data_IF_556376035163
#
_entry.id   IF_556376035163
#
_cell.length_a   1.000
_cell.length_b   1.000
_cell.length_c   1.000
_cell.angle_alpha   90.00
_cell.angle_beta   90.00
_cell.angle_gamma   90.00
#
_symmetry.space_group_name_H-M   'P 1'
#
loop_
_entity.id
_entity.type
_entity.pdbx_description
1 polymer ?
#
# COMPACT_ATOMS: atom_id res chain seq x y z
N UNK A 1 14.55 -3.18 -24.99
CA UNK A 1 14.93 -4.48 -25.35
C UNK A 1 14.21 -5.50 -25.81
N UNK A 2 13.64 -5.47 -26.88
CA UNK A 2 12.85 -6.40 -27.43
C UNK A 2 12.82 -6.08 -28.83
N UNK A 3 13.65 -4.84 -29.39
CA UNK A 3 13.53 -4.31 -30.84
C UNK A 3 15.13 -4.90 -31.27
N UNK A 4 15.98 -5.39 -30.58
CA UNK A 4 17.35 -5.51 -31.13
C UNK A 4 17.13 -7.28 -30.81
N UNK A 5 16.07 -8.29 -30.48
CA UNK A 5 16.08 -9.30 -30.30
C UNK A 5 15.09 -9.98 -31.61
N UNK A 6 14.88 -8.95 -32.63
CA UNK A 6 13.83 -9.34 -33.99
C UNK A 6 15.12 -9.03 -35.04
N UNK A 7 16.52 -8.80 -34.79
CA UNK A 7 17.08 -9.02 -35.91
C UNK A 7 18.29 -10.11 -36.16
N UNK A 8 17.80 -11.20 -35.30
CA UNK A 8 18.89 -12.42 -35.17
C UNK A 8 18.77 -13.51 -35.78
N UNK A 9 17.41 -13.57 -36.32
CA UNK A 9 16.65 -14.60 -36.76
C UNK A 9 16.15 -14.15 -38.13
N UNK A 10 17.56 -13.88 -39.06
CA UNK A 10 17.17 -14.11 -40.94
C UNK A 10 18.60 -14.68 -41.21
N UNK A 11 19.18 -15.02 -40.49
CA UNK A 11 20.37 -15.83 -41.28
C UNK A 11 20.44 -17.43 -41.12
N UNK A 12 18.90 -17.45 -42.38
CA UNK A 12 19.01 -19.55 -43.07
C UNK A 12 18.22 -18.47 -43.87
N UNK A 13 18.52 -18.47 -45.41
CA UNK A 13 18.62 -18.88 -45.97
C UNK A 13 17.39 -18.48 -47.12
N UNK A 14 17.14 -16.98 -47.22
CA UNK A 14 16.33 -16.70 -48.70
C UNK A 14 17.28 -14.96 -49.11
N UNK A 15 18.01 -15.76 -50.21
CA UNK A 15 18.25 -14.33 -51.13
C UNK A 15 16.87 -13.74 -51.90
N UNK A 16 16.78 -12.52 -51.49
CA UNK A 16 15.83 -12.03 -52.01
C UNK A 16 16.63 -10.76 -52.94
N UNK A 17 16.18 -10.83 -54.39
CA UNK A 17 17.04 -9.59 -55.65
C UNK A 17 16.93 -8.31 -54.45
N UNK A 18 18.04 -7.73 -54.80
CA UNK A 18 18.46 -6.64 -54.87
C UNK A 18 17.57 -5.29 -55.16
N UNK A 19 16.88 -5.06 -55.90
CA UNK A 19 15.60 -4.69 -56.10
C UNK A 19 14.45 -4.65 -55.65
N UNK A 20 14.03 -5.68 -55.00
CA UNK A 20 13.09 -6.20 -53.84
C UNK A 20 13.65 -5.60 -52.71
N UNK A 21 14.66 -5.50 -51.87
CA UNK A 21 15.05 -5.19 -51.11
C UNK A 21 14.99 -3.91 -51.16
N UNK A 22 15.67 -3.06 -51.52
CA UNK A 22 15.01 -1.82 -52.00
C UNK A 22 13.42 -0.92 -51.86
N UNK A 23 12.91 -1.86 -52.83
CA UNK A 23 11.04 -1.69 -53.02
C UNK A 23 10.62 -1.98 -51.74
N UNK A 24 11.10 -2.96 -50.54
CA UNK A 24 10.68 -3.41 -49.07
C UNK A 24 11.10 -2.22 -48.15
N UNK A 25 12.40 -1.41 -48.64
CA UNK A 25 12.80 -0.75 -47.73
C UNK A 25 12.15 0.38 -47.79
N UNK A 26 11.80 0.79 -49.12
CA UNK A 26 11.27 2.27 -49.41
C UNK A 26 9.60 1.85 -49.01
N UNK A 27 8.88 0.74 -48.88
CA UNK A 27 7.98 0.55 -48.21
C UNK A 27 7.68 0.50 -47.04
N UNK A 28 8.64 0.38 -46.37
CA UNK A 28 9.00 0.44 -45.06
C UNK A 28 9.63 1.33 -44.68
N UNK A 29 10.14 2.52 -45.28
CA UNK A 29 10.37 3.78 -44.60
C UNK A 29 8.55 4.60 -45.23
N UNK A 30 7.95 4.24 -46.21
CA UNK A 30 6.72 5.09 -46.37
C UNK A 30 5.25 4.71 -45.59
N UNK A 31 5.56 3.35 -45.46
CA UNK A 31 4.47 2.86 -43.67
C UNK A 31 5.05 3.61 -42.48
N UNK A 32 6.76 4.49 -42.39
CA UNK A 32 6.52 4.91 -41.66
C UNK A 32 6.10 6.32 -41.56
N UNK A 33 5.88 6.86 -42.67
CA UNK A 33 5.39 8.53 -43.15
C UNK A 33 4.19 8.45 -42.93
N UNK A 34 3.04 7.68 -42.89
CA UNK A 34 1.34 7.55 -42.98
C UNK A 34 0.96 6.82 -41.85
N UNK A 35 1.95 6.92 -40.55
CA UNK A 35 1.34 6.66 -39.11
C UNK A 35 1.14 8.10 -38.17
N UNK A 36 -0.05 7.94 -38.02
CA UNK A 36 -0.34 9.48 -37.45
C UNK A 36 0.40 10.21 -36.25
N UNK A 37 0.84 11.39 -36.41
CA UNK A 37 2.33 11.44 -35.66
C UNK A 37 1.95 11.99 -34.14
N UNK A 38 0.40 11.17 -33.55
CA UNK A 38 0.21 11.33 -32.56
C UNK A 38 0.83 9.99 -31.64
N UNK A 39 2.14 10.07 -31.21
CA UNK A 39 2.85 9.55 -30.37
C UNK A 39 1.86 10.16 -29.07
N UNK A 40 1.23 9.46 -28.29
CA UNK A 40 0.38 10.36 -26.89
C UNK A 40 1.73 11.43 -26.28
N UNK A 41 1.73 12.12 -26.12
CA UNK A 41 2.44 12.99 -24.97
C UNK A 41 2.31 12.11 -23.89
N UNK A 42 3.61 11.59 -23.65
CA UNK A 42 4.22 11.10 -22.52
C UNK A 42 4.31 12.36 -21.66
N UNK A 43 3.50 12.63 -20.87
CA UNK A 43 3.19 13.08 -20.16
C UNK A 43 4.33 12.50 -18.42
N UNK A 44 5.46 12.74 -18.90
CA UNK A 44 6.35 12.66 -17.94
C UNK A 44 5.90 13.45 -16.55
N UNK A 45 5.56 11.99 -15.50
CA UNK A 45 5.12 12.58 -13.95
C UNK A 45 6.06 13.07 -13.82
N UNK A 46 6.67 14.05 -13.42
CA UNK A 46 7.64 14.96 -12.62
C UNK A 46 8.33 13.69 -12.27
N UNK A 47 9.63 13.68 -12.58
CA UNK A 47 10.91 12.56 -12.31
C UNK A 47 11.33 12.57 -10.51
N UNK A 48 11.03 11.54 -9.55
CA UNK A 48 10.96 11.68 -8.46
C UNK A 48 12.36 11.34 -8.07
N UNK A 49 13.22 11.79 -7.01
CA UNK A 49 14.76 11.40 -7.26
C UNK A 49 14.00 10.75 -5.90
N UNK A 50 15.57 9.30 -5.57
CA UNK A 50 15.33 8.85 -4.22
C UNK A 50 16.84 8.61 -4.40
N UNK A 51 17.16 8.59 -2.94
CA UNK A 51 18.25 8.60 -2.01
C UNK A 51 18.52 7.00 -1.28
N UNK A 52 19.52 6.61 -2.16
CA UNK A 52 19.63 4.91 -1.58
C UNK A 52 20.30 4.93 -0.30
N UNK A 53 19.60 4.26 0.58
CA UNK A 53 19.93 3.74 2.08
C UNK A 53 20.42 2.08 2.43
N UNK A 54 20.24 1.54 1.73
CA UNK A 54 21.26 0.79 1.38
C UNK A 54 22.83 1.34 1.03
N UNK A 55 23.65 0.13 1.95
CA UNK A 55 25.43 0.15 1.95
C UNK A 55 25.72 -0.12 0.68
N UNK A 56 25.32 -1.57 -0.56
CA UNK A 56 25.29 -1.64 -1.47
C UNK A 56 24.28 -2.28 -1.96
N UNK A 57 23.70 -1.81 -3.01
CA UNK A 57 22.24 -1.95 -3.94
C UNK A 57 22.66 -2.41 -4.87
N UNK A 58 22.28 -3.93 -5.93
CA UNK A 58 22.55 -4.08 -7.06
C UNK A 58 21.36 -3.29 -7.71
N UNK A 59 22.04 -3.22 -8.83
CA UNK A 59 20.77 -2.58 -9.71
C UNK A 59 20.52 -3.86 -10.96
N UNK A 60 19.52 -4.61 -11.35
CA UNK A 60 18.96 -5.24 -11.97
C UNK A 60 18.49 -5.15 -13.08
N UNK A 61 18.15 -5.86 -14.05
CA UNK A 61 17.68 -5.88 -15.64
C UNK A 61 16.10 -6.20 -15.56
N UNK A 62 15.54 -7.03 -14.33
CA UNK A 62 13.90 -7.15 -14.33
C UNK A 62 13.88 -6.57 -12.87
N UNK A 63 12.38 -6.47 -12.41
CA UNK A 63 12.45 -6.33 -11.37
C UNK A 63 11.92 -7.04 -10.40
N UNK A 64 13.20 -8.38 -10.32
CA UNK A 64 12.97 -9.57 -9.52
C UNK A 64 14.26 -9.48 -8.90
N UNK A 65 14.59 -10.72 -7.98
CA UNK A 65 15.74 -10.95 -6.78
C UNK A 65 16.22 -11.97 -8.16
N UNK A 66 15.45 -12.63 -9.25
CA UNK A 66 16.19 -13.95 -9.67
C UNK A 66 16.59 -13.33 -11.15
N UNK A 67 16.32 -12.16 -11.20
CA UNK A 67 17.24 -11.34 -12.17
C UNK A 67 18.63 -11.00 -12.45
N UNK A 68 19.02 -11.06 -13.94
CA UNK A 68 20.47 -10.65 -13.68
C UNK A 68 20.86 -9.01 -13.54
N UNK A 69 21.81 -9.19 -13.03
CA UNK A 69 22.37 -7.84 -12.53
C UNK A 69 23.15 -6.83 -13.76
N UNK A 70 22.81 -5.40 -14.10
CA UNK A 70 22.78 -4.63 -14.83
C UNK A 70 24.16 -4.49 -14.92
N UNK A 71 25.39 -4.79 -15.86
CA UNK A 71 26.94 -4.33 -16.28
C UNK A 71 27.04 -3.47 -17.29
N UNK A 72 28.05 -2.76 -16.99
CA UNK A 72 28.84 -2.00 -17.49
C UNK A 72 30.68 -2.19 -17.41
N UNK A 73 30.65 -1.93 -19.00
CA UNK A 73 32.33 -2.08 -19.00
C UNK A 73 32.86 -3.75 -18.32
N UNK A 74 31.65 -4.65 -17.73
CA UNK A 74 32.57 -5.69 -17.26
C UNK A 74 32.50 -5.67 -15.86
N UNK A 75 31.67 -5.16 -15.34
CA UNK A 75 31.54 -4.82 -13.79
C UNK A 75 29.65 -4.64 -13.23
N UNK A 76 29.59 -5.22 -12.69
CA UNK A 76 28.33 -5.32 -11.84
C UNK A 76 27.96 -3.76 -11.39
N UNK A 77 26.89 -3.41 -11.68
CA UNK A 77 26.25 -1.98 -11.81
C UNK A 77 25.41 -2.32 -10.24
N UNK A 78 26.21 -1.50 -9.41
CA UNK A 78 25.80 -0.88 -7.94
C UNK A 78 25.44 0.77 -7.81
N UNK A 79 24.84 0.73 -6.44
CA UNK A 79 24.42 1.99 -5.76
C UNK A 79 24.93 1.51 -4.49
N UNK A 80 25.84 2.85 -3.54
CA UNK A 80 26.04 2.92 -2.25
C UNK A 80 24.96 3.64 -1.49
N UNK A 81 24.87 3.64 -0.29
CA UNK A 81 24.43 4.21 0.87
C UNK A 81 24.85 6.10 0.52
N UNK A 82 23.21 6.60 0.74
CA UNK A 82 23.25 8.60 0.27
C UNK A 82 23.75 8.61 -0.98
N UNK A 83 23.90 7.58 -2.16
CA UNK A 83 23.78 7.98 -3.26
C UNK A 83 22.51 8.12 -4.27
N UNK A 84 22.22 9.12 -4.95
CA UNK A 84 20.84 9.84 -5.26
C UNK A 84 20.73 9.52 -7.10
N UNK A 85 19.42 8.50 -6.96
CA UNK A 85 18.63 8.03 -8.17
C UNK A 85 17.92 9.17 -8.85
N UNK A 86 17.45 8.81 -10.35
CA UNK A 86 16.15 9.35 -10.50
C UNK A 86 14.96 8.00 -10.76
N UNK A 87 14.33 8.02 -9.86
CA UNK A 87 12.77 7.35 -10.34
C UNK A 87 12.20 7.82 -11.49
N UNK A 88 12.01 6.37 -12.46
CA UNK A 88 11.61 7.01 -13.89
C UNK A 88 10.48 6.06 -13.83
N UNK A 89 9.90 5.01 -13.18
CA UNK A 89 8.94 4.57 -13.12
C UNK A 89 8.77 3.26 -11.71
N UNK A 90 7.58 3.20 -11.10
CA UNK A 90 7.52 2.29 -9.95
C UNK A 90 6.53 1.25 -10.69
N UNK A 91 6.82 -0.28 -10.23
CA UNK A 91 6.44 -1.65 -10.61
C UNK A 91 6.58 -2.43 -9.43
N UNK A 92 5.45 -2.19 -8.88
CA UNK A 92 5.43 -3.17 -7.68
C UNK A 92 6.60 -2.64 -6.31
N UNK A 93 7.05 -3.51 -5.65
CA UNK A 93 7.88 -3.56 -5.17
C UNK A 93 9.60 -2.90 -5.66
N UNK A 94 9.92 -2.60 -6.77
CA UNK A 94 10.83 -1.87 -7.66
C UNK A 94 10.43 -0.97 -8.56
N UNK A 95 11.60 0.10 -8.21
CA UNK A 95 11.62 1.35 -8.89
C UNK A 95 12.71 1.05 -9.86
N UNK A 96 12.46 1.49 -11.31
CA UNK A 96 12.64 1.62 -12.19
C UNK A 96 13.89 3.07 -12.50
N UNK A 97 14.71 3.05 -11.84
CA UNK A 97 15.91 3.98 -12.13
C UNK A 97 16.71 4.52 -13.07
N UNK A 98 17.08 5.74 -12.63
CA UNK A 98 18.20 6.11 -13.89
C UNK A 98 19.51 6.49 -12.86
N UNK A 99 20.97 6.80 -13.15
CA UNK A 99 21.69 6.46 -12.33
C UNK A 99 22.94 6.91 -13.10
N UNK A 100 23.56 7.71 -12.35
CA UNK A 100 25.67 7.90 -13.28
C UNK A 100 26.41 6.67 -12.43
N UNK A 101 26.57 5.50 -13.14
CA UNK A 101 27.88 4.91 -12.80
C UNK A 101 29.04 5.17 -14.01
N UNK A 102 30.05 5.27 -13.07
CA UNK A 102 31.32 5.99 -13.88
C UNK A 102 31.23 6.48 -15.06
N UNK A 103 30.55 8.00 -14.87
CA UNK A 103 30.72 8.94 -15.79
C UNK A 103 29.53 8.78 -16.84
N UNK A 104 29.10 7.53 -16.72
CA UNK A 104 28.00 7.18 -17.95
C UNK A 104 26.86 6.96 -17.15
N UNK A 105 25.61 7.57 -17.80
CA UNK A 105 24.24 7.20 -17.49
C UNK A 105 23.55 5.31 -17.62
N UNK A 106 23.37 4.69 -16.41
CA UNK A 106 22.67 3.81 -16.99
C UNK A 106 21.21 3.62 -16.10
N UNK A 107 20.08 2.35 -16.62
CA UNK A 107 19.22 2.54 -16.48
C UNK A 107 18.86 1.05 -15.69
N UNK A 108 18.12 0.98 -14.98
CA UNK A 108 17.85 -0.91 -14.32
C UNK A 108 16.50 -0.53 -12.98
N UNK A 109 16.54 -1.59 -12.48
CA UNK A 109 15.50 -1.64 -11.34
C UNK A 109 16.27 -2.25 -9.97
N UNK A 110 15.91 -1.41 -9.18
CA UNK A 110 16.28 -1.72 -7.84
C UNK A 110 14.97 -1.75 -6.97
N UNK A 111 15.40 -2.34 -6.06
CA UNK A 111 14.11 -2.60 -4.81
C UNK A 111 13.40 -1.73 -4.16
N UNK A 112 12.50 -1.06 -3.44
CA UNK A 112 12.07 0.22 -3.28
C UNK A 112 12.74 0.24 -1.97
N UNK A 113 12.42 -0.56 -0.86
CA UNK A 113 13.15 -0.85 0.43
C UNK A 113 13.89 0.23 0.34
N UNK A 114 15.35 0.17 -0.15
CA UNK A 114 16.47 0.73 -0.48
C UNK A 114 16.57 2.32 -0.77
N UNK A 115 15.26 2.14 -1.33
CA UNK A 115 15.31 4.09 -1.96
C UNK A 115 13.95 4.56 -1.38
N UNK A 116 14.91 6.35 -1.07
CA UNK A 116 14.42 6.90 0.11
C UNK A 116 14.02 7.78 -0.88
N UNK A 117 12.65 7.48 -1.45
CA UNK A 117 11.76 9.05 -2.25
C UNK A 117 11.96 10.47 -1.71
N UNK A 118 13.02 11.53 -1.97
CA UNK A 118 12.53 12.61 -1.90
C UNK A 118 11.22 13.37 -2.46
N UNK A 119 10.64 13.33 -1.84
CA UNK A 119 8.93 13.87 -2.31
C UNK A 119 9.08 15.13 -2.64
N UNK A 120 9.40 15.63 -4.37
CA UNK A 120 9.87 16.92 -4.54
C UNK A 120 7.97 17.78 -4.44
N UNK A 121 8.43 18.93 -4.02
CA UNK A 121 6.70 19.77 -3.88
C UNK A 121 6.56 20.27 -4.87
N UNK A 122 5.47 20.02 -5.12
CA UNK A 122 4.21 20.11 -6.96
C UNK A 122 4.60 21.71 -7.21
N UNK A 123 5.47 21.81 -8.17
CA UNK A 123 5.83 22.78 -8.81
C UNK A 123 4.81 23.86 -9.23
N UNK A 124 4.63 25.12 -8.41
CA UNK A 124 3.88 26.29 -9.18
C UNK A 124 4.94 27.39 -9.29
N UNK A 125 4.81 28.02 -10.25
CA UNK A 125 6.33 28.57 -10.75
C UNK A 125 7.10 29.75 -10.23
N UNK A 126 8.35 30.29 -10.36
CA UNK A 126 9.30 30.81 -9.93
C UNK A 126 9.22 32.48 -10.12
N UNK A 127 9.55 33.56 -8.98
CA UNK A 127 10.83 34.04 -9.41
C UNK A 127 11.81 34.28 -8.29
N UNK A 128 13.09 34.46 -8.02
CA UNK A 128 14.13 34.39 -7.11
C UNK A 128 14.73 35.89 -6.97
N UNK A 129 15.80 36.23 -6.57
CA UNK A 129 16.80 35.94 -5.75
C UNK A 129 16.93 36.07 -4.35
N UNK A 130 17.55 35.11 -3.71
CA UNK A 130 18.88 35.33 -2.73
C UNK A 130 19.20 36.70 -1.50
N UNK A 131 19.60 36.74 -0.13
CA UNK A 131 20.69 35.77 0.12
C UNK A 131 20.73 35.22 1.65
N UNK A 132 21.46 34.07 1.59
CA UNK A 132 22.01 33.28 3.16
C UNK A 132 22.32 34.64 4.20
N UNK A 133 23.05 34.98 5.91
CA UNK A 133 23.69 33.84 5.88
C UNK A 133 23.14 33.01 7.43
N UNK A 134 24.24 31.60 7.94
CA UNK A 134 23.77 31.31 9.10
C UNK A 134 24.61 31.72 10.34
N UNK A 135 23.64 31.10 11.64
CA UNK A 135 24.80 30.24 12.48
C UNK A 135 23.60 29.39 13.44
N UNK A 136 23.96 28.44 13.77
CA UNK A 136 23.83 27.14 14.73
C UNK A 136 23.22 27.85 15.62
N UNK A 137 22.09 27.01 16.72
CA UNK A 137 22.23 26.78 17.63
C UNK A 137 21.92 24.82 18.53
N UNK A 138 22.66 24.65 19.15
CA UNK A 138 22.07 23.18 20.23
C UNK A 138 21.82 23.08 21.24
N UNK A 139 21.33 22.03 21.88
CA UNK A 139 20.07 21.45 21.51
C UNK A 139 18.90 21.30 22.52
N UNK A 140 18.27 20.21 22.44
CA UNK A 140 16.97 20.07 23.45
C UNK A 140 15.62 20.58 22.76
N UNK A 141 14.73 19.92 22.89
CA UNK A 141 13.28 19.89 23.01
C UNK A 141 12.71 18.27 22.09
N UNK A 142 12.61 17.33 22.39
CA UNK A 142 12.12 16.18 21.66
C UNK A 142 10.07 16.79 21.26
N UNK A 143 10.24 16.72 20.35
CA UNK A 143 8.33 16.57 20.19
C UNK A 143 8.15 15.55 20.07
N UNK A 144 6.98 15.37 20.83
CA UNK A 144 6.01 14.56 20.70
C UNK A 144 6.04 14.09 19.08
N UNK A 145 6.12 13.00 18.63
CA UNK A 145 5.47 12.32 17.02
C UNK A 145 4.01 12.80 16.98
N UNK A 146 4.04 13.97 15.83
CA UNK A 146 2.89 14.64 15.43
C UNK A 146 2.47 14.03 14.12
N UNK A 147 1.15 13.15 14.15
CA UNK A 147 0.03 13.23 12.99
C UNK A 147 0.82 13.08 11.36
N UNK A 148 1.25 11.86 11.38
CA UNK A 148 1.30 12.21 9.69
C UNK A 148 -0.01 11.12 9.48
N UNK A 149 -1.12 11.77 8.65
CA UNK A 149 -2.29 11.45 8.04
C UNK A 149 -3.14 9.77 8.92
N UNK A 150 -3.66 10.10 9.79
CA UNK A 150 -4.74 9.08 10.00
C UNK A 150 -5.46 9.02 8.91
N UNK A 151 -5.24 8.38 8.44
CA UNK A 151 -6.40 6.97 7.76
C UNK A 151 -7.10 6.44 8.65
N UNK A 152 -8.18 6.69 8.94
CA UNK A 152 -8.92 6.34 10.23
C UNK A 152 -9.03 4.78 10.21
N UNK A 153 -8.09 3.99 11.21
CA UNK A 153 -8.85 2.93 11.58
C UNK A 153 -9.66 2.28 11.54
N UNK A 154 -10.79 2.27 10.49
CA UNK A 154 -11.90 1.63 10.91
C UNK A 154 -12.60 0.74 11.17
N UNK A 155 -12.89 0.57 12.71
CA UNK A 155 -13.28 -0.84 13.33
C UNK A 155 -14.02 -1.43 12.27
N UNK A 156 -13.33 -2.90 12.11
CA UNK A 156 -14.13 -3.87 11.31
C UNK A 156 -14.26 -4.97 12.27
N UNK A 157 -13.55 -5.19 13.43
CA UNK A 157 -14.18 -6.24 14.62
C UNK A 157 -13.47 -6.36 15.87
N UNK A 158 -13.85 -7.28 16.44
CA UNK A 158 -13.39 -7.08 17.73
C UNK A 158 -13.07 -8.48 18.09
N UNK A 159 -12.12 -8.65 18.50
CA UNK A 159 -11.23 -10.43 18.74
C UNK A 159 -10.18 -10.47 19.72
N UNK A 160 -11.00 -10.09 21.25
CA UNK A 160 -9.94 -10.55 22.26
C UNK A 160 -8.51 -11.55 21.72
N UNK A 161 -7.54 -11.33 21.98
CA UNK A 161 -6.13 -12.28 22.22
C UNK A 161 -5.43 -11.77 22.97
N UNK A 162 -3.78 -12.64 22.97
CA UNK A 162 -3.38 -12.77 24.03
C UNK A 162 -1.88 -12.81 23.08
N UNK A 163 -0.29 -12.05 23.46
CA UNK A 163 0.62 -11.81 23.00
C UNK A 163 1.50 -13.55 23.18
N UNK A 164 1.73 -13.97 22.11
CA UNK A 164 2.73 -15.20 22.51
C UNK A 164 3.99 -15.05 22.78
N UNK A 165 4.61 -13.43 21.55
CA UNK A 165 6.24 -13.38 21.27
C UNK A 165 6.40 -12.73 22.89
N UNK A 166 7.77 -13.11 23.55
CA UNK A 166 8.45 -12.58 24.42
C UNK A 166 8.53 -10.81 24.35
N UNK A 167 8.82 -10.64 23.29
CA UNK A 167 8.72 -8.92 22.47
C UNK A 167 7.88 -8.93 21.63
N UNK A 168 7.10 -8.02 21.73
CA UNK A 168 6.34 -7.80 19.92
C UNK A 168 6.38 -6.49 19.50
N UNK A 169 7.24 -5.67 18.61
CA UNK A 169 7.14 -4.30 18.28
C UNK A 169 5.68 -4.23 17.71
N UNK A 170 4.78 -3.00 18.35
CA UNK A 170 3.74 -2.50 17.13
C UNK A 170 3.83 -1.47 16.45
N UNK A 171 3.53 -1.45 15.51
CA UNK A 171 3.70 -0.30 14.29
C UNK A 171 2.30 0.43 13.78
N UNK A 172 3.39 1.41 13.15
CA UNK A 172 1.83 2.37 13.10
C UNK A 172 0.92 1.90 11.72
N UNK A 173 1.65 0.82 10.84
CA UNK A 173 0.77 0.17 9.79
C UNK A 173 1.63 -1.55 9.75
N UNK A 174 0.77 -1.88 8.55
CA UNK A 174 1.21 -3.47 8.39
C UNK A 174 2.48 -3.74 7.74
N UNK A 175 3.58 -3.96 8.40
CA UNK A 175 4.75 -3.96 7.72
C UNK A 175 5.60 -3.66 8.48
N UNK A 176 7.31 -4.62 9.03
CA UNK A 176 8.06 -4.04 9.57
C UNK A 176 8.96 -2.85 9.05
N UNK A 177 8.51 -2.08 8.18
CA UNK A 177 8.97 -1.04 7.93
C UNK A 177 8.77 0.10 8.35
N UNK A 178 7.37 -0.09 9.31
CA UNK A 178 6.54 1.46 9.36
C UNK A 178 7.49 1.54 10.94
N UNK A 179 7.17 3.07 11.30
CA UNK A 179 7.89 3.31 13.05
C UNK A 179 7.01 2.48 13.97
N UNK A 180 7.97 2.23 15.12
CA UNK A 180 7.50 1.69 16.16
C UNK A 180 6.31 2.49 16.97
N UNK A 181 5.32 1.76 17.18
CA UNK A 181 4.54 2.88 18.37
C UNK A 181 4.14 2.75 19.59
N UNK A 182 4.66 1.34 19.89
CA UNK A 182 4.45 0.41 21.40
C UNK A 182 5.51 -0.44 21.34
N UNK A 183 5.20 -1.73 22.51
CA UNK A 183 5.60 -2.61 22.79
C UNK A 183 4.78 -3.92 23.32
N UNK A 184 4.85 -4.94 22.95
CA UNK A 184 3.83 -5.99 23.60
C UNK A 184 4.55 -6.77 24.52
N UNK A 185 4.39 -7.31 25.13
CA UNK A 185 5.09 -8.91 26.28
C UNK A 185 4.21 -10.03 26.11
N UNK A 186 5.10 -10.90 26.28
CA UNK A 186 3.60 -12.48 26.48
C UNK A 186 3.00 -12.12 27.10
N UNK A 187 2.14 -13.10 26.85
CA UNK A 187 0.25 -13.45 27.55
C UNK A 187 -0.32 -11.80 27.82
N UNK A 188 0.24 -10.39 27.54
CA UNK A 188 -0.56 -9.57 27.28
C UNK A 188 -1.84 -9.54 26.40
N UNK A 189 -3.03 -8.68 27.22
CA UNK A 189 -3.65 -8.81 26.54
C UNK A 189 -3.82 -7.38 25.59
N UNK A 190 -4.78 -7.74 24.37
CA UNK A 190 -4.45 -7.32 22.93
C UNK A 190 -6.40 -7.27 22.31
N UNK A 191 -6.93 -6.49 21.69
CA UNK A 191 -7.70 -6.30 21.02
C UNK A 191 -7.72 -6.43 19.32
N UNK A 192 -7.64 -7.02 18.82
CA UNK A 192 -7.68 -7.14 17.17
C UNK A 192 -8.89 -6.25 16.57
N UNK A 193 -9.13 -4.93 15.84
CA UNK A 193 -9.90 -4.11 15.27
C UNK A 193 -10.22 -4.57 13.86
N UNK A 194 -9.15 -4.92 13.18
CA UNK A 194 -8.78 -5.08 11.95
C UNK A 194 -7.73 -5.97 11.48
N UNK A 195 -7.79 -5.74 10.14
CA UNK A 195 -6.85 -6.63 9.35
C UNK A 195 -6.33 -6.38 8.33
N UNK A 196 -4.95 -6.23 8.29
CA UNK A 196 -4.44 -6.45 6.55
C UNK A 196 -2.99 -7.41 6.43
N UNK A 197 -3.10 -7.20 4.84
CA UNK A 197 -2.38 -8.28 3.99
C UNK A 197 -0.93 -7.35 3.47
N UNK A 198 0.27 -7.08 4.37
CA UNK A 198 1.43 -6.53 3.73
C UNK A 198 2.46 -8.18 3.23
N UNK A 199 3.09 -8.50 2.20
CA UNK A 199 3.49 -9.04 1.99
C UNK A 199 3.44 -10.67 1.39
N UNK A 200 1.65 -10.91 1.26
CA UNK A 200 1.04 -11.91 1.96
C UNK A 200 1.31 -12.81 3.52
N UNK A 201 1.68 -11.75 3.97
CA UNK A 201 1.68 -11.63 5.59
C UNK A 201 0.41 -11.01 6.00
N UNK A 202 -0.31 -11.50 6.69
CA UNK A 202 -1.59 -11.46 7.58
C UNK A 202 -1.00 -10.07 8.88
N UNK A 203 -1.56 -9.07 8.71
CA UNK A 203 -1.16 -8.19 9.96
C UNK A 203 -2.56 -7.91 10.55
N UNK A 204 -2.53 -8.32 11.78
CA UNK A 204 -3.72 -6.80 12.89
C UNK A 204 -3.37 -6.05 13.57
N UNK A 205 -4.52 -5.31 12.91
CA UNK A 205 -4.58 -3.95 13.74
C UNK A 205 -5.59 -4.31 15.31
N UNK A 206 -4.29 -4.15 16.39
CA UNK A 206 -4.63 -3.75 17.47
C UNK A 206 -4.84 -3.11 18.38
N UNK A 207 -5.59 -2.80 19.50
CA UNK A 207 -6.06 -1.76 20.71
C UNK A 207 -5.23 -2.59 22.07
N UNK A 208 -4.27 -1.70 22.36
CA UNK A 208 -3.86 -2.48 24.04
C UNK A 208 -3.83 -1.16 25.25
N UNK A 209 -3.98 -1.41 26.01
CA UNK A 209 -3.38 -0.12 27.46
C UNK A 209 -2.29 -0.48 27.83
N UNK A 210 -1.58 0.55 27.24
CA UNK A 210 0.23 0.60 28.44
C UNK A 210 -0.14 1.32 29.62
N UNK A 211 -1.42 1.26 30.41
CA UNK A 211 -1.10 1.78 31.74
C UNK A 211 -1.49 3.07 31.69
N UNK A 212 -1.49 3.73 31.00
CA UNK A 212 -2.22 5.36 30.75
C UNK A 212 -3.08 5.93 29.61
N UNK A 213 -2.84 4.71 28.47
CA UNK A 213 -3.40 5.08 27.32
C UNK A 213 -3.77 3.69 26.57
N UNK A 214 -4.88 4.41 25.98
CA UNK A 214 -5.09 3.02 24.54
C UNK A 214 -3.91 3.47 23.71
N UNK A 215 -2.80 2.41 23.23
CA UNK A 215 -2.78 2.64 21.76
C UNK A 215 -2.82 1.59 20.61
N UNK A 216 -3.03 1.90 19.68
CA UNK A 216 -3.83 1.36 18.55
C UNK A 216 -2.33 1.94 17.27
N UNK A 217 -2.19 0.39 16.80
CA UNK A 217 -1.36 0.14 15.82
C UNK A 217 -1.08 -1.69 15.78
N UNK A 218 -0.23 -1.63 14.81
CA UNK A 218 -0.39 -3.24 13.59
C UNK A 218 0.75 -4.06 14.38
N UNK A 219 0.74 -5.45 14.30
CA UNK A 219 1.57 -6.35 14.27
C UNK A 219 1.31 -7.14 13.86
N UNK A 220 2.26 -8.45 13.57
CA UNK A 220 2.27 -9.72 12.87
C UNK A 220 1.28 -10.43 13.29
N UNK A 221 -0.08 -11.38 12.71
CA UNK A 221 -0.74 -12.00 13.59
C UNK A 221 0.00 -13.33 13.67
N UNK A 222 1.22 -13.47 13.37
CA UNK A 222 1.97 -14.86 13.98
C UNK A 222 1.87 -14.87 15.46
N UNK A 223 2.16 -13.81 15.90
CA UNK A 223 2.68 -13.22 17.56
C UNK A 223 1.04 -13.24 18.31
N UNK A 224 -0.11 -13.25 18.05
CA UNK A 224 -1.32 -13.05 18.46
C UNK A 224 -1.79 -14.27 18.14
N UNK A 225 -2.57 -14.69 19.72
CA UNK A 225 -3.28 -15.60 19.84
C UNK A 225 -4.92 -15.17 20.35
N UNK A 226 -5.99 -14.86 18.85
CA UNK A 226 -6.98 -14.75 19.61
C UNK A 226 -7.52 -15.97 20.40
N UNK A 227 -8.89 -14.89 21.14
CA UNK A 227 -9.56 -15.61 21.83
C UNK A 227 -10.66 -16.92 20.98
N UNK A 228 -10.18 -18.06 21.19
CA UNK A 228 -11.01 -19.00 20.34
C UNK A 228 -12.31 -19.67 21.28
N UNK A 229 -12.59 -18.79 22.15
CA UNK A 229 -13.76 -19.49 23.27
C UNK A 229 -14.73 -19.95 22.28
N UNK A 230 -15.03 -18.74 21.87
CA UNK A 230 -16.17 -18.34 20.88
C UNK A 230 -15.25 -18.06 19.23
N UNK A 231 -16.25 -19.20 18.80
CA UNK A 231 -15.71 -19.02 17.21
C UNK A 231 -15.80 -17.92 16.68
N UNK A 232 -14.85 -17.54 16.06
CA UNK A 232 -14.95 -15.90 15.61
C UNK A 232 -15.37 -16.45 13.71
N UNK A 233 -15.92 -15.58 13.73
CA UNK A 233 -16.77 -15.42 12.40
C UNK A 233 -15.87 -15.04 11.12
N UNK A 234 -15.73 -15.57 10.35
CA UNK A 234 -15.15 -14.94 8.99
C UNK A 234 -15.86 -15.61 7.63
N UNK A 235 -14.64 -14.95 6.64
CA UNK A 235 -15.19 -15.51 5.06
C UNK A 235 -13.66 -15.36 4.49
N UNK A 236 -13.80 -16.38 3.44
CA UNK A 236 -12.37 -16.49 2.32
C UNK A 236 -12.30 -15.31 1.72
N UNK A 237 -10.91 -14.71 1.79
CA UNK A 237 -10.72 -13.64 1.42
C UNK A 237 -10.08 -13.69 -0.21
N UNK A 238 -9.62 -14.84 -0.82
CA UNK A 238 -9.17 -15.30 -1.70
C UNK A 238 -10.33 -15.74 -3.32
N UNK A 239 -10.03 -15.43 -4.24
CA UNK A 239 -10.58 -16.34 -5.08
C UNK A 239 -11.41 -17.66 -5.03
N UNK A 240 -10.10 -18.48 -4.65
CA UNK A 240 -10.65 -19.79 -4.62
C UNK A 240 -9.72 -20.40 -3.75
N UNK A 241 -9.95 -20.83 -2.19
CA UNK A 241 -9.15 -21.41 -1.24
C UNK A 241 -9.59 -23.10 -0.50
N UNK A 242 -8.37 -23.67 -1.45
CA UNK A 242 -8.33 -24.96 -1.23
C UNK A 242 -8.36 -25.30 0.55
N UNK A 243 -8.98 -27.02 0.79
CA UNK A 243 -8.97 -26.53 2.20
C UNK A 243 -8.27 -27.69 2.55
N UNK A 244 -7.49 -28.17 3.61
CA UNK A 244 -6.58 -29.07 3.99
C UNK A 244 -7.44 -29.57 4.97
N UNK A 245 -7.07 -31.02 5.42
CA UNK A 245 -7.39 -31.76 6.38
C UNK A 245 -6.71 -31.62 7.83
N UNK A 246 -5.30 -30.88 7.27
CA UNK A 246 -4.52 -30.59 8.84
C UNK A 246 -3.81 -29.33 7.80
N UNK A 247 -2.80 -28.56 9.49
CA UNK A 247 -2.44 -27.42 8.92
C UNK A 247 -0.66 -27.56 8.09
N UNK A 248 -0.63 -27.09 6.77
CA UNK A 248 0.48 -26.79 6.41
C UNK A 248 0.54 -27.10 4.91
N UNK A 249 1.87 -26.66 4.30
CA UNK A 249 1.60 -26.46 2.95
C UNK A 249 1.68 -27.79 2.43
N UNK A 250 1.97 -29.03 2.99
CA UNK A 250 2.41 -30.73 2.56
C UNK A 250 1.46 -31.22 3.26
N UNK A 251 0.26 -30.81 3.16
CA UNK A 251 -1.10 -31.58 4.03
C UNK A 251 -1.72 -31.69 3.37
N UNK A 252 -2.49 -33.06 3.36
CA UNK A 252 -2.96 -33.47 2.00
C UNK A 252 -4.45 -32.38 1.77
N UNK A 253 -5.11 -32.60 1.12
CA UNK A 253 -6.69 -31.70 0.59
C UNK A 253 -7.31 -32.36 1.32
N UNK A 254 -8.72 -31.54 1.85
CA UNK A 254 -9.56 -31.97 2.11
C UNK A 254 -10.73 -32.62 0.81
N UNK A 255 -10.93 -33.86 1.01
CA UNK A 255 -11.98 -34.66 -0.73
C UNK A 255 -13.85 -34.29 -0.27
N UNK A 256 -14.72 -34.31 -1.18
CA UNK A 256 -15.93 -34.62 -1.04
C UNK A 256 -16.33 -36.19 -1.47
N UNK A 257 -17.44 -36.47 -1.39
CA UNK A 257 -17.59 -37.71 -1.45
C UNK A 257 -17.36 -38.32 -3.04
N UNK A 258 -17.06 -37.14 -3.88
CA UNK A 258 -17.07 -37.38 -5.02
C UNK A 258 -15.28 -37.65 -5.34
N UNK A 259 -14.62 -37.42 -4.53
CA UNK A 259 -13.03 -37.37 -4.57
C UNK A 259 -12.61 -35.97 -5.07
N UNK A 260 -13.42 -35.28 -5.87
CA UNK A 260 -12.60 -33.74 -5.57
C UNK A 260 -12.27 -32.87 -4.66
N UNK A 261 -11.01 -31.93 -4.60
CA UNK A 261 -10.73 -31.31 -3.82
C UNK A 261 -11.73 -30.19 -3.34
N UNK A 262 -12.30 -30.23 -1.86
CA UNK A 262 -13.30 -29.14 -1.52
C UNK A 262 -12.47 -27.27 -1.49
N UNK A 263 -13.27 -26.76 -2.33
CA UNK A 263 -12.43 -25.49 -2.74
C UNK A 263 -13.41 -23.73 -1.75
N UNK A 264 -13.24 -23.43 -1.69
CA UNK A 264 -14.24 -22.56 -0.90
C UNK A 264 -14.00 -21.52 -1.74
N UNK A 265 -14.98 -20.89 -2.24
CA UNK A 265 -14.78 -19.49 -3.23
C UNK A 265 -15.03 -17.75 -2.52
N UNK A 266 -14.36 -17.07 -2.33
CA UNK A 266 -14.32 -15.78 -2.24
C UNK A 266 -15.87 -15.57 -1.29
N UNK A 267 -15.64 -14.83 -0.32
CA UNK A 267 -16.62 -14.57 0.37
C UNK A 267 -17.47 -15.24 1.05
N UNK A 268 -17.49 -16.95 1.18
CA UNK A 268 -17.98 -18.01 1.53
C UNK A 268 -17.40 -17.85 3.50
N UNK A 269 -18.46 -17.71 3.96
CA UNK A 269 -18.83 -17.79 5.70
C UNK A 269 -17.86 -18.92 6.24
N UNK A 270 -17.25 -18.83 6.93
CA UNK A 270 -16.31 -20.03 7.85
C UNK A 270 -16.58 -19.53 9.50
N UNK A 271 -16.57 -20.10 10.22
CA UNK A 271 -16.37 -20.57 11.56
C UNK A 271 -15.01 -20.68 12.09
N UNK A 272 -14.19 -19.34 12.52
CA UNK A 272 -12.86 -20.14 12.67
C UNK A 272 -12.79 -20.48 14.10
N UNK A 273 -12.22 -22.09 14.53
CA UNK A 273 -12.03 -22.48 16.31
C UNK A 273 -10.90 -22.51 16.34
N UNK A 274 -9.87 -22.21 15.75
CA UNK A 274 -8.51 -22.13 16.19
C UNK A 274 -7.53 -21.89 14.88
N UNK A 275 -6.17 -22.19 15.64
CA UNK A 275 -4.90 -22.18 14.39
C UNK A 275 -4.13 -22.97 15.20
N UNK A 276 -2.72 -22.99 14.11
CA UNK A 276 -1.76 -23.89 14.43
C UNK A 276 -0.66 -22.68 13.51
N UNK A 277 0.62 -22.67 14.14
CA UNK A 277 1.83 -22.58 13.34
C UNK A 277 2.36 -23.38 12.87
N UNK A 278 2.90 -23.83 11.74
CA UNK A 278 3.36 -24.57 10.74
C UNK A 278 4.91 -23.97 10.35
N UNK A 279 6.08 -24.58 10.60
CA UNK A 279 6.99 -23.08 9.86
C UNK A 279 6.91 -21.79 10.50
N UNK A 280 6.95 -21.34 9.56
CA UNK A 280 6.53 -19.52 9.62
C UNK A 280 5.19 -18.90 9.02
N UNK A 281 4.32 -19.61 9.14
CA UNK A 281 3.05 -19.59 8.66
C UNK A 281 1.82 -19.95 9.78
N UNK A 282 1.04 -19.05 9.57
CA UNK A 282 -0.24 -19.16 10.93
C UNK A 282 -1.27 -19.89 9.66
N UNK A 283 -1.91 -20.70 10.05
CA UNK A 283 -3.23 -21.78 9.97
C UNK A 283 -4.44 -21.23 10.48
N UNK A 284 -5.41 -20.86 9.82
CA UNK A 284 -6.84 -21.28 10.40
C UNK A 284 -7.16 -22.61 10.42
N UNK A 285 -7.66 -23.11 11.65
CA UNK A 285 -8.67 -23.79 11.94
C UNK A 285 -10.12 -23.47 12.08
N UNK A 286 -10.74 -23.80 11.12
CA UNK A 286 -12.88 -23.81 11.08
C UNK A 286 -12.73 -24.70 10.53
N UNK A 287 -14.65 -24.21 10.31
CA UNK A 287 -15.93 -25.17 9.94
C UNK A 287 -16.42 -24.48 9.32
N UNK A 288 -17.19 -25.05 8.20
CA UNK A 288 -17.78 -24.55 7.10
C UNK A 288 -18.87 -25.66 6.98
N UNK A 289 -20.05 -25.82 5.73
CA UNK A 289 -20.54 -26.24 5.37
C UNK A 289 -20.42 -26.77 3.66
N UNK A 290 -20.30 -28.21 3.74
CA UNK A 290 -20.16 -28.42 2.31
C UNK A 290 -20.92 -29.91 1.97
N UNK A 291 -21.65 -29.86 0.66
CA UNK A 291 -22.86 -30.93 0.47
C UNK A 291 -23.79 -30.83 1.92
N UNK A 292 -24.18 -30.10 2.53
CA UNK A 292 -25.18 -29.78 3.61
C UNK A 292 -24.35 -30.71 4.81
N UNK A 293 -23.09 -30.64 5.19
CA UNK A 293 -22.56 -31.50 6.16
C UNK A 293 -21.42 -30.47 6.48
N UNK A 294 -21.54 -30.18 7.81
CA UNK A 294 -20.37 -29.50 8.33
C UNK A 294 -18.99 -30.34 8.55
N UNK A 295 -18.12 -29.43 7.93
CA UNK A 295 -16.95 -30.25 8.19
C UNK A 295 -16.03 -29.25 8.91
N UNK A 296 -14.76 -29.75 9.00
CA UNK A 296 -13.59 -28.50 10.06
C UNK A 296 -12.00 -28.96 9.01
N UNK A 297 -11.53 -27.37 8.73
CA UNK A 297 -10.26 -27.94 7.65
C UNK A 297 -9.67 -26.63 8.03
N UNK A 298 -8.35 -26.57 7.39
CA UNK A 298 -7.64 -25.69 7.60
C UNK A 298 -7.40 -25.05 5.64
N UNK A 299 -6.55 -23.75 6.34
CA UNK A 299 -6.07 -23.32 5.15
C UNK A 299 -5.23 -21.70 5.72
N UNK A 300 -4.58 -21.54 5.13
CA UNK A 300 -3.39 -19.91 5.86
C UNK A 300 -3.98 -18.68 6.08
N UNK A 301 -3.79 -18.43 7.33
CA UNK A 301 -4.93 -17.13 7.64
C UNK A 301 -4.89 -16.34 6.71
N UNK A 302 -3.68 -15.86 5.72
CA UNK A 302 -3.85 -14.71 4.95
C UNK A 302 -4.75 -14.80 4.29
N UNK A 303 -5.49 -16.15 3.36
CA UNK A 303 -7.08 -16.50 3.22
C UNK A 303 -8.10 -16.24 3.61
N UNK A 304 -8.19 -16.07 5.25
CA UNK A 304 -9.39 -16.41 5.72
C UNK A 304 -9.60 -14.73 6.08
N UNK A 305 -10.40 -13.86 6.14
CA UNK A 305 -10.39 -12.52 6.65
C UNK A 305 -11.68 -13.08 7.78
N UNK A 306 -11.92 -12.36 9.11
CA UNK A 306 -12.90 -11.52 9.99
C UNK A 306 -13.70 -11.20 9.40
N UNK A 307 -15.30 -11.55 9.19
CA UNK A 307 -15.84 -10.54 9.42
C UNK A 307 -16.21 -10.02 10.37
N UNK A 308 -17.20 -8.66 9.92
CA UNK A 308 -17.89 -7.78 10.60
C UNK A 308 -19.16 -8.74 11.54
N UNK A 309 -19.69 -8.54 12.86
CA UNK A 309 -21.07 -8.97 12.95
C UNK A 309 -22.06 -7.86 12.37
N UNK A 310 -22.68 -7.77 11.74
CA UNK A 310 -23.72 -7.14 11.12
C UNK A 310 -24.52 -7.47 12.23
N UNK A 311 -24.79 -6.77 13.51
CA UNK A 311 -26.09 -6.58 14.36
C UNK A 311 -27.33 -6.07 13.09
N UNK A 312 -27.50 -6.74 11.94
CA UNK A 312 -28.67 -5.59 11.62
C UNK A 312 -29.70 -6.77 11.14
N UNK A 313 -30.58 -6.45 12.16
CA UNK A 313 -32.10 -7.31 12.53
C UNK A 313 -32.28 -7.48 10.71
N UNK A 314 -32.54 -8.76 10.89
CA UNK A 314 -32.82 -9.12 9.13
C UNK A 314 -34.76 -9.00 9.20
N UNK A 315 -34.65 -7.71 8.62
CA UNK A 315 -36.34 -7.64 8.90
C UNK A 315 -37.08 -8.86 8.52
N UNK A 316 -37.91 -9.49 8.51
CA UNK A 316 -39.16 -10.56 8.75
C UNK A 316 -39.75 -9.82 7.52
N UNK A 317 -39.12 -11.18 6.67
CA UNK A 317 -39.69 -11.45 5.04
C UNK A 317 -41.21 -10.56 4.94
N UNK A 318 -41.11 -9.51 5.04
CA UNK A 318 -42.27 -8.26 4.02
C UNK A 318 -43.43 -9.84 3.52
N UNK A 319 -44.74 -9.85 3.89
CA UNK A 319 -45.03 -10.86 2.99
C UNK A 319 -45.34 -10.68 1.31
N UNK A 320 -44.99 -11.19 0.72
CA UNK A 320 -44.95 -10.16 -0.93
C UNK A 320 -46.07 -10.45 -1.01
N UNK A 321 -46.99 -9.38 -1.01
CA UNK A 321 -48.28 -8.73 -1.39
C UNK A 321 -49.20 -9.26 -2.93
N UNK A 322 -50.08 -10.22 -2.70
CA UNK A 322 -50.73 -10.61 -4.17
C UNK A 322 -50.92 -9.46 -5.09
N UNK A 323 -50.67 -9.64 -6.32
CA UNK A 323 -50.91 -9.14 -7.30
C UNK A 323 -52.17 -8.55 -7.53
N UNK A 324 -52.80 -7.18 -7.24
CA UNK A 324 -54.11 -6.45 -7.55
C UNK A 324 -54.26 -6.11 -8.72
N UNK A 325 -54.82 -6.51 -9.15
CA UNK A 325 -55.06 -5.71 -10.66
C UNK A 325 -56.08 -4.55 -10.44
N UNK A 326 -55.39 -3.75 -10.18
CA UNK A 326 -55.83 -1.83 -10.06
C UNK A 326 -55.66 -1.34 -11.30
N UNK A 327 -55.90 -1.11 -12.03
CA UNK A 327 -56.07 0.38 -13.45
C UNK A 327 -55.31 1.84 -12.25
N UNK A 328 -53.83 1.62 -12.22
CA UNK A 328 -52.92 2.78 -12.23
C UNK A 328 -53.80 3.77 -13.31
N UNK A 329 -54.41 4.79 -12.99
CA UNK A 329 -54.41 6.38 -13.84
C UNK A 329 -52.96 6.62 -13.88
N UNK A 330 -52.99 7.66 -15.42
CA UNK A 330 -52.26 8.23 -15.71
C UNK A 330 -50.91 9.28 -14.89
N UNK A 331 -50.12 9.85 -14.98
CA UNK A 331 -49.89 10.50 -14.20
C UNK A 331 -50.50 12.32 -15.12
N UNK A 332 -50.86 12.94 -14.28
CA UNK A 332 -50.65 14.75 -14.47
C UNK A 332 -49.63 15.16 -15.37
N UNK A 333 -48.74 15.70 -16.33
CA UNK A 333 -47.69 16.64 -16.53
C UNK A 333 -47.55 17.47 -15.05
N UNK A 334 -46.47 17.27 -14.53
CA UNK A 334 -45.83 18.26 -13.36
C UNK A 334 -45.05 19.43 -14.14
N UNK A 335 -45.87 20.38 -14.14
CA UNK A 335 -45.14 21.77 -14.23
C UNK A 335 -43.35 21.63 -14.15
N UNK A 336 -42.88 22.76 -14.95
CA UNK A 336 -41.63 22.91 -15.17
C UNK A 336 -41.47 23.90 -14.01
N UNK A 337 -40.50 23.95 -13.37
CA UNK A 337 -39.91 25.02 -12.41
C UNK A 337 -38.85 25.74 -12.93
N UNK A 338 -39.97 27.33 -12.38
CA UNK A 338 -39.77 28.42 -13.04
C UNK A 338 -37.95 28.91 -12.52
N UNK A 339 -37.01 29.73 -13.15
CA UNK A 339 -35.61 30.21 -13.26
C UNK A 339 -35.52 30.60 -11.60
N UNK A 340 -34.87 30.65 -10.65
CA UNK A 340 -34.52 31.40 -9.39
C UNK A 340 -33.49 32.61 -10.00
N UNK A 341 -33.99 33.62 -9.32
CA UNK A 341 -33.30 34.95 -9.62
C UNK A 341 -31.83 34.94 -9.01
N UNK A 342 -30.91 35.24 -9.46
CA UNK A 342 -29.52 35.68 -8.92
C UNK A 342 -29.59 36.52 -7.59
N UNK A 343 -28.70 36.02 -6.83
CA UNK A 343 -28.10 37.09 -5.20
C UNK A 343 -27.71 38.08 -5.78
N UNK A 344 -27.89 39.42 -5.06
CA UNK A 344 -27.40 40.79 -5.29
C UNK A 344 -26.21 40.95 -4.58
N UNK A 345 -25.18 41.97 -5.01
CA UNK A 345 -23.77 41.80 -4.61
C UNK A 345 -23.96 41.83 -2.77
N UNK A 346 -23.18 41.35 -1.86
CA UNK A 346 -22.71 41.52 -0.67
C UNK A 346 -21.78 42.74 -0.16
N UNK A 347 -22.08 43.71 0.76
CA UNK A 347 -21.48 44.29 0.92
C UNK A 347 -20.14 44.36 1.82
N UNK A 348 -18.99 45.24 1.47
CA UNK A 348 -18.01 45.56 1.95
C UNK A 348 -17.60 45.46 3.25
N UNK A 349 -17.06 44.30 3.47
CA UNK A 349 -16.23 45.17 5.22
C UNK A 349 -14.74 45.83 5.48
N UNK A 350 -15.31 46.38 6.18
CA UNK A 350 -14.20 47.32 7.24
C UNK A 350 -12.86 47.06 7.41
N UNK A 351 -11.93 48.41 7.13
CA UNK A 351 -10.79 47.80 7.31
C UNK A 351 -10.24 48.02 8.50
N UNK A 352 -9.48 46.78 9.43
CA UNK A 352 -8.83 46.30 10.55
C UNK A 352 -7.92 47.43 10.99
N UNK A 353 -7.96 47.81 12.70
CA UNK A 353 -7.18 48.83 12.76
C UNK A 353 -5.50 48.38 12.64
N UNK A 354 -4.50 49.65 12.55
CA UNK A 354 -3.53 49.65 12.61
C UNK A 354 -2.49 48.88 13.59
N UNK A 355 -1.14 47.98 13.47
CA UNK A 355 -0.48 47.56 14.70
C UNK A 355 0.26 48.82 15.60
N UNK A 356 0.00 48.65 16.57
CA UNK A 356 0.24 49.09 17.90
C UNK A 356 2.41 48.80 18.22
N UNK A 357 2.90 49.80 18.14
CA UNK A 357 4.25 50.04 18.55
C UNK A 357 5.14 48.74 19.18
N UNK A 358 5.82 47.92 19.20
CA UNK A 358 6.73 47.17 20.20
C UNK A 358 6.69 48.14 21.39
N UNK A 359 7.28 47.58 22.49
CA UNK A 359 7.82 47.64 23.92
C UNK A 359 9.58 47.90 23.50
N UNK A 360 9.79 48.64 24.29
CA UNK A 360 11.14 49.73 24.38
C UNK A 360 11.83 48.53 24.98
N UNK A 361 12.98 47.58 25.18
CA UNK A 361 13.88 47.13 25.84
C UNK A 361 14.17 48.05 27.25
N UNK A 362 14.04 46.28 28.37
CA UNK A 362 14.60 47.18 29.37
C UNK A 362 16.06 47.43 29.17
N UNK A 363 16.88 48.23 30.28
CA UNK A 363 18.05 48.56 30.56
C UNK A 363 18.61 47.27 31.46
N UNK A 364 19.99 46.71 31.09
CA UNK A 364 20.94 46.07 31.07
C UNK A 364 21.45 46.33 32.61
N UNK A 365 21.27 45.23 33.33
CA UNK A 365 22.29 45.58 35.04
C UNK A 365 23.37 45.50 35.04
N UNK A 366 24.02 46.77 35.55
CA UNK A 366 25.38 47.10 35.88
C UNK A 366 26.06 46.03 36.61
N UNK A 367 27.06 45.71 36.00
CA UNK A 367 27.80 44.84 37.31
C UNK A 367 28.21 45.37 38.17
N UNK A 368 28.66 44.56 39.25
CA UNK A 368 29.37 44.50 40.93
C UNK A 368 30.60 45.04 40.62
N UNK A 369 31.04 45.49 41.55
CA UNK A 369 32.82 46.01 41.41
C UNK A 369 33.20 44.78 42.50
N UNK A 370 34.20 44.44 41.76
CA UNK A 370 35.13 43.33 42.26
C UNK A 370 35.86 43.53 43.50
N UNK A 371 36.14 43.00 44.49
CA UNK A 371 36.43 43.85 45.89
C UNK A 371 38.16 43.14 45.66
N UNK A 372 38.74 44.00 46.35
CA UNK A 372 40.56 44.26 46.36
C UNK A 372 40.92 43.03 47.59
#
# INVERSE_FOLDING_TARGET
MYILHVCFVMERGIYLKKTYLNKMLIFLLLLCLILPRGLPEIKVKASQTGTITANSLNVRSKPSTASDKVQLSGADVYLTKGETVTILKEDGDWYYVSLKFNGKTVKGYVHSDFVKVKETPKSTPKPTPKPTPKPTPKPTVTPTPGTADSGEIVKKVTVKGKVKANSLNVRSGPGTTYPKVGGLVTGQSVTVINEALSDSEKWYAVTFSDGKQTISGYVLSLYIEPDYTKAIKGEVGVSKAKIRSSAGSKASYLKNKAGNIISLKKGKNVSIVGEKIVGKEKWYKFTFTSEDKKKTGYAPASQILFRKTVKEPTKAPTPTPKPTNKPTKAPTPTEAPTPTKKPEASVTPTPAPKPTKAPTPTPEPTKAPTPT
#
